data_IF_541521082521
#
_entry.id   IF_541521082521
#
_cell.length_a   1.000
_cell.length_b   1.000
_cell.length_c   1.000
_cell.angle_alpha   90.00
_cell.angle_beta   90.00
_cell.angle_gamma   90.00
#
_symmetry.space_group_name_H-M   'P 1'
#
loop_
_entity.id
_entity.type
_entity.pdbx_description
1 polymer ?
#
# COMPACT_ATOMS: atom_id res chain seq x y z
N UNK A 1 0.14 34.76 -28.86
CA UNK A 1 -0.50 33.61 -27.66
C UNK A 1 0.21 32.72 -28.22
N UNK A 2 0.96 32.22 -27.60
CA UNK A 2 1.96 30.50 -27.69
C UNK A 2 0.81 29.75 -27.16
N UNK A 3 0.34 28.33 -28.05
CA UNK A 3 -0.86 27.16 -27.54
C UNK A 3 0.14 26.60 -26.94
N UNK A 4 -0.27 26.10 -25.48
CA UNK A 4 0.34 25.00 -25.00
C UNK A 4 0.00 23.64 -25.79
N UNK A 5 0.57 22.97 -26.18
CA UNK A 5 0.46 21.66 -26.85
C UNK A 5 1.03 21.04 -26.68
N UNK A 6 -0.04 19.97 -25.95
CA UNK A 6 0.51 18.49 -25.21
C UNK A 6 0.55 17.25 -25.93
N UNK A 7 0.08 17.10 -27.06
CA UNK A 7 -0.48 16.22 -28.36
C UNK A 7 0.54 14.74 -28.40
N UNK A 8 2.11 15.49 -27.53
CA UNK A 8 3.22 14.18 -28.12
C UNK A 8 3.63 14.17 -26.73
N UNK A 9 3.06 14.47 -25.45
CA UNK A 9 3.45 13.97 -24.16
C UNK A 9 2.96 12.41 -23.65
N UNK A 10 4.01 11.28 -24.83
CA UNK A 10 3.80 10.04 -24.53
C UNK A 10 4.22 9.70 -22.58
N UNK A 11 2.86 9.33 -22.13
CA UNK A 11 3.11 9.43 -20.62
C UNK A 11 3.18 7.68 -20.55
N UNK A 12 4.84 7.64 -20.62
CA UNK A 12 4.89 5.98 -20.18
C UNK A 12 4.23 5.84 -18.66
N UNK A 13 3.59 4.32 -19.28
CA UNK A 13 2.30 4.07 -18.39
C UNK A 13 2.36 4.62 -16.41
N UNK A 14 1.53 5.36 -16.12
CA UNK A 14 1.49 5.21 -14.93
C UNK A 14 0.82 4.49 -14.37
N UNK A 15 2.19 3.36 -13.70
CA UNK A 15 1.23 3.21 -12.61
C UNK A 15 0.74 3.73 -11.30
N UNK A 16 -0.70 3.57 -11.71
CA UNK A 16 -1.67 4.12 -10.59
C UNK A 16 -1.58 2.76 -9.21
N UNK A 17 -0.43 3.07 -9.01
CA UNK A 17 -0.89 2.37 -7.51
C UNK A 17 -1.60 2.87 -6.48
N UNK A 18 -2.81 2.30 -6.22
CA UNK A 18 -3.92 2.26 -5.20
C UNK A 18 -5.00 3.01 -5.81
N UNK A 19 -5.37 2.57 -7.01
CA UNK A 19 -7.08 2.94 -7.56
C UNK A 19 -8.03 2.29 -6.88
N UNK A 20 -7.28 1.20 -6.49
CA UNK A 20 -8.80 0.42 -6.12
C UNK A 20 -8.53 -0.06 -4.43
N UNK A 21 -7.77 0.53 -3.55
CA UNK A 21 -7.63 0.61 -2.47
C UNK A 21 -8.42 1.66 -1.58
N UNK A 22 -9.41 1.41 -0.15
CA UNK A 22 -10.30 2.46 -0.19
C UNK A 22 -10.52 2.10 1.11
N UNK A 23 -9.53 2.62 2.46
CA UNK A 23 -9.42 2.86 3.89
C UNK A 23 -11.03 3.74 4.16
N UNK A 24 -11.44 4.51 3.52
CA UNK A 24 -12.21 5.38 3.64
C UNK A 24 -13.51 4.93 3.84
N UNK A 25 -13.92 4.05 3.39
CA UNK A 25 -15.33 2.74 3.95
C UNK A 25 -15.51 1.61 4.38
N UNK A 26 -13.72 1.89 5.28
CA UNK A 26 -13.71 0.53 6.35
C UNK A 26 -14.45 0.86 7.16
N UNK A 27 -15.54 0.00 7.70
CA UNK A 27 -16.67 0.05 8.75
C UNK A 27 -15.74 -1.24 10.21
N UNK A 28 -15.14 -2.19 9.54
CA UNK A 28 -15.14 -3.00 10.32
C UNK A 28 -13.32 -3.62 10.32
N UNK A 29 -13.21 -4.26 11.01
CA UNK A 29 -11.83 -5.43 11.34
C UNK A 29 -11.44 -6.29 9.31
N UNK A 30 -12.44 -6.85 9.58
CA UNK A 30 -12.65 -7.09 8.22
C UNK A 30 -12.30 -6.71 6.75
N UNK A 31 -12.94 -5.51 7.10
CA UNK A 31 -12.64 -4.47 5.85
C UNK A 31 -11.51 -3.81 5.62
N UNK A 32 -10.47 -3.79 6.87
CA UNK A 32 -9.04 -2.95 6.75
C UNK A 32 -8.38 -4.25 6.47
N UNK A 33 -8.92 -5.56 6.76
CA UNK A 33 -8.09 -6.76 6.29
C UNK A 33 -7.67 -6.87 4.40
N UNK A 34 -9.53 -6.64 4.52
CA UNK A 34 -9.58 -6.65 3.19
C UNK A 34 -8.63 -6.04 1.89
N UNK A 35 -8.81 -4.74 2.09
CA UNK A 35 -8.15 -3.81 1.99
C UNK A 35 -6.60 -3.58 2.01
N UNK A 36 -5.87 -4.31 2.91
CA UNK A 36 -4.23 -4.58 3.52
C UNK A 36 -4.16 -5.61 2.49
N UNK A 37 -4.85 -6.44 1.81
CA UNK A 37 -4.98 -7.47 1.00
C UNK A 37 -4.64 -7.23 -0.42
N UNK A 38 -5.27 -5.94 -0.59
CA UNK A 38 -5.39 -5.42 -1.99
C UNK A 38 -4.21 -4.35 -2.27
N UNK A 39 -3.40 -4.04 -0.64
CA UNK A 39 -1.76 -3.41 -0.45
C UNK A 39 -1.33 -4.33 -1.33
N UNK A 40 -0.93 -5.69 -1.00
CA UNK A 40 0.31 -6.93 -0.99
C UNK A 40 -0.32 -7.11 -3.13
N UNK A 41 -1.87 -7.55 -3.61
CA UNK A 41 -1.21 -7.34 -4.96
C UNK A 41 -1.06 -6.00 -5.85
N UNK A 42 -1.56 -4.89 -5.33
CA UNK A 42 -0.70 -4.04 -5.90
C UNK A 42 1.15 -4.00 -5.22
N UNK A 43 1.53 -4.36 -4.65
CA UNK A 43 3.13 -4.49 -4.11
C UNK A 43 3.28 -5.68 -5.52
N UNK A 44 2.91 -6.89 -6.01
CA UNK A 44 2.97 -7.55 -6.79
C UNK A 44 2.92 -6.71 -8.13
N UNK A 45 1.99 -6.09 -8.27
CA UNK A 45 1.69 -5.59 -9.66
C UNK A 45 2.93 -4.38 -10.24
N UNK A 46 3.57 -3.60 -8.65
CA UNK A 46 4.71 -2.82 -8.90
C UNK A 46 5.53 -3.42 -8.99
N UNK A 47 5.88 -4.93 -9.09
CA UNK A 47 7.37 -5.51 -9.14
C UNK A 47 7.61 -5.92 -10.80
N UNK A 48 6.03 -6.95 -11.08
CA UNK A 48 5.63 -7.12 -12.32
C UNK A 48 5.64 -6.27 -13.43
N UNK A 49 5.71 -4.92 -13.48
CA UNK A 49 5.43 -3.10 -13.86
C UNK A 49 6.91 -2.79 -13.54
N UNK A 50 8.22 -3.74 -13.26
CA UNK A 50 8.87 -3.31 -12.70
C UNK A 50 9.48 -1.56 -12.03
N UNK A 51 8.40 -1.41 -11.56
CA UNK A 51 8.37 -0.39 -10.82
C UNK A 51 8.41 -0.15 -9.19
N UNK A 52 9.26 -1.80 -8.72
CA UNK A 52 9.23 -1.76 -7.61
C UNK A 52 10.30 -2.70 -7.65
N UNK A 53 11.37 -2.72 -6.69
CA UNK A 53 12.22 -4.37 -6.74
C UNK A 53 12.02 -5.08 -6.27
N UNK A 54 12.44 -6.63 -6.77
CA UNK A 54 11.50 -7.88 -5.93
C UNK A 54 12.61 -7.83 -4.20
N UNK A 55 13.47 -7.56 -4.33
CA UNK A 55 14.03 -7.58 -2.89
C UNK A 55 13.17 -7.09 -2.10
N UNK A 56 13.16 -5.74 -2.25
CA UNK A 56 12.21 -4.58 -1.44
C UNK A 56 10.63 -5.07 -1.27
N UNK A 57 10.16 -6.03 -2.26
CA UNK A 57 9.20 -6.01 -2.61
C UNK A 57 8.67 -7.44 -1.89
N UNK A 58 9.52 -8.51 -1.32
CA UNK A 58 9.80 -9.51 -0.49
C UNK A 58 9.21 -8.79 0.79
N UNK A 59 9.84 -8.29 1.40
CA UNK A 59 10.19 -7.61 2.20
C UNK A 59 8.92 -6.71 2.91
N UNK A 60 8.46 -6.30 1.97
CA UNK A 60 7.11 -5.52 2.04
C UNK A 60 6.02 -6.25 2.17
N UNK A 61 6.22 -7.26 1.77
CA UNK A 61 4.82 -7.89 1.62
C UNK A 61 4.92 -9.10 2.73
N UNK A 62 5.86 -9.13 3.22
CA UNK A 62 6.48 -10.48 4.47
C UNK A 62 5.51 -9.39 5.75
N UNK A 63 6.19 -8.02 5.75
CA UNK A 63 5.46 -7.30 6.97
C UNK A 63 3.93 -7.03 6.81
N UNK A 64 3.61 -6.69 5.54
CA UNK A 64 1.83 -6.55 5.21
C UNK A 64 1.83 -8.07 5.83
N UNK A 65 2.39 -9.03 5.35
CA UNK A 65 1.23 -10.54 5.87
C UNK A 65 1.49 -11.05 7.01
N UNK A 66 2.52 -9.99 7.67
CA UNK A 66 2.44 -10.34 9.24
C UNK A 66 1.60 -9.68 9.90
N UNK A 67 1.50 -8.06 9.50
CA UNK A 67 0.51 -7.15 9.64
C UNK A 67 -1.10 -7.97 9.59
N UNK A 68 -1.12 -8.54 8.66
CA UNK A 68 -2.88 -9.21 8.26
C UNK A 68 -3.11 -10.40 9.20
N UNK A 69 -1.78 -11.10 9.49
CA UNK A 69 -1.77 -12.67 10.57
C UNK A 69 -2.11 -12.04 12.00
N UNK A 70 -1.97 -10.65 12.36
CA UNK A 70 -2.08 -10.34 13.64
C UNK A 70 -3.54 -10.00 13.97
N UNK A 71 -3.56 -9.00 12.89
CA UNK A 71 -5.40 -8.66 12.93
C UNK A 71 -6.23 -9.70 12.43
N UNK A 72 -5.72 -11.00 12.07
CA UNK A 72 -6.96 -11.57 11.78
C UNK A 72 -6.95 -12.45 13.53
N UNK A 73 -6.01 -12.23 14.66
CA UNK A 73 -6.21 -13.09 15.85
C UNK A 73 -7.29 -12.49 16.34
N UNK A 74 -7.90 -13.99 17.18
CA UNK A 74 -8.88 -13.19 18.12
C UNK A 74 -8.76 -12.14 18.94
N UNK A 75 -7.55 -11.69 19.60
CA UNK A 75 -6.94 -10.42 20.23
C UNK A 75 -5.93 -10.31 19.19
N UNK A 76 -6.10 -9.12 18.58
CA UNK A 76 -5.42 -8.70 17.68
C UNK A 76 -4.52 -7.37 18.32
N UNK A 77 -3.34 -7.49 17.94
CA UNK A 77 -2.49 -6.00 18.89
C UNK A 77 -1.90 -5.67 18.12
N UNK A 78 -2.76 -3.99 17.62
CA UNK A 78 -2.86 -3.17 17.17
C UNK A 78 -1.79 -2.25 17.06
N UNK A 79 -0.76 -2.70 18.12
CA UNK A 79 0.38 -1.85 18.60
C UNK A 79 1.55 -2.86 17.23
N UNK A 80 1.19 -3.99 17.58
CA UNK A 80 2.14 -4.87 16.41
C UNK A 80 1.70 -5.07 14.67
N UNK A 81 0.31 -4.78 14.64
CA UNK A 81 -0.05 -3.99 13.29
C UNK A 81 0.75 -2.71 12.73
N UNK A 82 0.61 -1.76 13.40
CA UNK A 82 1.14 -0.33 13.54
C UNK A 82 2.40 -0.58 12.88
N UNK A 83 3.26 -1.14 13.54
CA UNK A 83 4.58 -1.67 13.84
C UNK A 83 4.99 -2.11 12.40
N UNK A 84 4.42 -3.25 12.15
CA UNK A 84 4.47 -4.04 10.62
C UNK A 84 4.39 -3.22 9.75
N UNK A 85 3.16 -2.01 9.66
CA UNK A 85 2.68 -1.52 8.48
C UNK A 85 3.64 -0.18 8.32
N UNK A 86 4.54 0.20 9.42
CA UNK A 86 5.30 1.06 9.75
C UNK A 86 6.93 0.41 9.07
N UNK A 87 6.97 -0.62 9.10
CA UNK A 87 8.34 -1.39 8.39
C UNK A 87 8.07 -1.34 7.01
N UNK A 88 6.65 -2.01 6.72
CA UNK A 88 6.69 -2.17 4.99
C UNK A 88 6.70 -0.15 4.55
N UNK A 89 5.95 0.46 5.02
CA UNK A 89 5.96 2.04 4.67
C UNK A 89 7.82 2.34 4.33
N UNK A 90 8.40 1.85 5.84
CA UNK A 90 9.75 2.58 5.76
C UNK A 90 10.85 2.00 4.64
N UNK A 91 10.37 1.06 3.99
CA UNK A 91 11.59 0.28 2.93
C UNK A 91 10.66 0.85 1.69
N UNK A 92 9.93 1.21 1.22
CA UNK A 92 9.14 1.95 0.21
C UNK A 92 9.68 3.40 -0.06
N UNK A 93 10.03 3.93 1.45
CA UNK A 93 10.54 5.51 1.53
C UNK A 93 11.43 5.47 1.17
N UNK A 94 11.57 6.88 -0.35
CA UNK A 94 12.31 7.24 -1.09
C UNK A 94 12.14 6.79 -2.55
N UNK A 95 11.22 5.87 -2.59
CA UNK A 95 11.00 5.39 -4.19
C UNK A 95 9.77 5.78 -4.64
N UNK A 96 10.38 6.73 -5.53
CA UNK A 96 9.09 7.65 -5.95
C UNK A 96 7.96 6.79 -6.95
N UNK A 97 8.35 5.92 -7.67
CA UNK A 97 7.11 4.76 -8.32
C UNK A 97 6.66 4.21 -6.78
N UNK A 98 6.71 4.09 -5.76
CA UNK A 98 5.75 4.05 -4.68
C UNK A 98 5.03 4.22 -3.77
N UNK A 99 5.36 5.84 -4.01
CA UNK A 99 4.48 6.76 -3.66
C UNK A 99 2.72 6.54 -3.43
N UNK A 100 2.38 6.14 -3.98
CA UNK A 100 0.77 5.74 -4.00
C UNK A 100 0.86 4.24 -2.76
N UNK A 101 1.86 3.02 -3.04
CA UNK A 101 1.90 2.58 -2.32
C UNK A 101 2.19 3.38 -0.50
N UNK A 102 3.22 3.95 -0.62
CA UNK A 102 3.32 4.32 1.34
C UNK A 102 1.93 5.23 1.59
N UNK A 103 1.25 6.00 0.48
CA UNK A 103 -0.21 6.58 0.98
C UNK A 103 -1.28 5.63 1.37
N UNK A 104 -1.07 4.26 1.22
CA UNK A 104 -2.26 3.01 1.31
C UNK A 104 -1.56 2.48 2.67
N UNK A 105 -0.60 2.34 2.66
CA UNK A 105 0.05 1.97 3.83
C UNK A 105 0.00 2.71 5.47
N UNK A 106 0.41 4.22 4.90
CA UNK A 106 -0.43 4.89 5.88
C UNK A 106 -2.02 5.17 6.09
N UNK A 107 -2.91 4.89 5.01
CA UNK A 107 -3.90 4.93 5.03
C UNK A 107 -4.22 3.80 6.27
N UNK A 108 -3.85 3.19 5.95
CA UNK A 108 -4.02 1.20 6.45
C UNK A 108 -3.95 1.20 8.08
N UNK A 109 -2.84 2.17 8.48
CA UNK A 109 -2.04 2.25 9.92
C UNK A 109 -3.19 3.57 10.40
N UNK A 110 -3.79 3.86 9.77
CA UNK A 110 -4.96 4.95 10.38
C UNK A 110 -6.32 3.93 10.81
N UNK A 111 -6.84 3.71 10.04
CA UNK A 111 -7.35 2.61 9.55
C UNK A 111 -7.80 1.71 11.10
N UNK A 112 -6.26 0.67 11.03
CA UNK A 112 -5.96 0.13 12.92
C UNK A 112 -6.34 0.85 13.52
N UNK A 113 -5.66 2.41 13.66
CA UNK A 113 -6.03 2.94 14.60
C UNK A 113 -7.26 3.30 15.38
N UNK A 114 -8.27 3.45 14.10
CA UNK A 114 -9.55 3.24 14.61
C UNK A 114 -10.68 2.34 14.78
N UNK A 115 -9.77 1.19 14.37
CA UNK A 115 -11.30 -0.32 14.42
C UNK A 115 -10.29 -1.34 15.03
N UNK A 116 -8.97 -1.43 15.45
CA UNK A 116 -8.50 -2.21 16.97
C UNK A 116 -7.72 -1.55 17.67
#
# INVERSE_FOLDING_TARGET
MSVFDQSNQQVCSQYNAAGNINFGSAQSQVDVISEMQKIQDEVRKAVQSGALDEEIAIDVESNLKKATIQAQKPEPDKKTIQEYLDRAKKLLAGIASAAGLVTALSEAAKAVGMLF
#
